data_IF_403476644653
#
_entry.id   IF_403476644653
#
_cell.length_a   1.000
_cell.length_b   1.000
_cell.length_c   1.000
_cell.angle_alpha   90.00
_cell.angle_beta   90.00
_cell.angle_gamma   90.00
#
_symmetry.space_group_name_H-M   'P 1'
#
loop_
_entity.id
_entity.type
_entity.pdbx_description
1 polymer ?
#
# COMPACT_ATOMS: atom_id res chain seq x y z
N UNK A 1 16.81 21.08 -6.84
CA UNK A 1 16.34 20.24 -8.56
C UNK A 1 16.42 19.09 -8.93
N UNK A 2 14.87 18.29 -9.29
CA UNK A 2 14.71 17.00 -8.99
C UNK A 2 15.48 17.07 -10.89
N UNK A 3 15.88 15.78 -10.86
CA UNK A 3 16.21 15.65 -12.60
C UNK A 3 16.10 14.04 -13.02
N UNK A 4 15.33 14.26 -13.98
CA UNK A 4 14.51 12.64 -14.25
C UNK A 4 15.13 12.39 -16.04
N UNK A 5 15.43 11.34 -16.47
CA UNK A 5 15.33 10.21 -17.22
C UNK A 5 14.42 9.81 -17.89
N UNK A 6 13.76 10.19 -18.87
CA UNK A 6 12.57 9.70 -19.48
C UNK A 6 12.29 9.15 -21.06
N UNK A 7 11.90 8.18 -21.50
CA UNK A 7 11.87 8.06 -22.39
C UNK A 7 10.72 8.63 -23.91
N UNK A 8 9.72 9.37 -22.70
CA UNK A 8 9.17 10.39 -23.46
C UNK A 8 9.66 11.49 -23.93
N UNK A 9 10.03 11.83 -25.01
CA UNK A 9 10.80 12.60 -25.62
C UNK A 9 10.08 14.20 -26.11
N UNK A 10 8.41 14.05 -26.04
CA UNK A 10 8.29 15.57 -26.83
C UNK A 10 7.75 16.06 -25.78
N UNK A 11 8.40 17.27 -25.38
CA UNK A 11 8.20 18.21 -24.31
C UNK A 11 7.13 19.29 -24.03
N UNK A 12 6.07 19.43 -25.44
CA UNK A 12 4.96 19.79 -25.44
C UNK A 12 3.52 18.61 -24.94
N UNK A 13 4.00 17.23 -25.45
CA UNK A 13 3.06 16.17 -25.00
C UNK A 13 2.88 15.95 -23.37
N UNK A 14 4.31 16.04 -22.83
CA UNK A 14 4.79 15.72 -21.73
C UNK A 14 5.49 16.61 -20.64
N UNK A 15 4.78 17.55 -20.65
CA UNK A 15 5.41 18.69 -20.00
C UNK A 15 5.96 18.27 -18.57
N UNK A 16 7.39 18.68 -18.49
CA UNK A 16 8.22 18.15 -17.25
C UNK A 16 7.94 18.22 -16.13
N UNK A 17 6.55 19.03 -15.35
CA UNK A 17 6.13 19.03 -14.11
C UNK A 17 4.65 18.01 -13.95
N UNK A 18 4.44 17.50 -15.04
CA UNK A 18 3.11 16.58 -15.22
C UNK A 18 4.07 15.07 -14.95
N UNK A 19 5.98 14.74 -15.72
CA UNK A 19 6.45 13.60 -15.41
C UNK A 19 6.72 13.83 -13.59
N UNK A 20 7.00 14.89 -13.31
CA UNK A 20 7.53 15.19 -11.84
C UNK A 20 6.62 14.66 -10.98
N UNK A 21 5.29 15.02 -11.13
CA UNK A 21 4.13 14.36 -10.45
C UNK A 21 4.09 13.49 -10.56
N UNK A 22 3.80 12.62 -11.51
CA UNK A 22 3.45 11.13 -11.88
C UNK A 22 5.12 10.36 -11.48
N UNK A 23 5.99 10.73 -11.42
CA UNK A 23 7.07 10.16 -10.20
C UNK A 23 6.48 10.16 -9.31
N UNK A 24 6.44 11.20 -8.18
CA UNK A 24 5.55 11.17 -6.96
C UNK A 24 5.04 10.02 -6.37
N UNK A 25 3.88 9.31 -7.43
CA UNK A 25 3.24 8.18 -7.40
C UNK A 25 3.83 7.07 -7.23
N UNK A 26 5.52 6.97 -7.78
CA UNK A 26 6.31 5.51 -7.78
C UNK A 26 5.92 5.29 -6.21
N UNK A 27 5.96 6.04 -5.02
CA UNK A 27 5.86 5.50 -3.47
C UNK A 27 4.75 4.40 -3.28
N UNK A 28 3.86 4.56 -4.41
CA UNK A 28 2.73 4.15 -4.54
C UNK A 28 2.79 1.92 -4.61
N UNK A 29 4.25 1.84 -5.10
CA UNK A 29 4.49 0.54 -4.85
C UNK A 29 5.08 0.10 -3.40
N UNK A 30 5.71 1.03 -3.01
CA UNK A 30 6.14 0.80 -1.37
C UNK A 30 5.04 0.51 -0.29
N UNK A 31 3.77 1.01 -0.74
CA UNK A 31 2.65 1.09 -0.14
C UNK A 31 2.30 -0.55 -0.44
N UNK A 32 2.56 -0.73 -1.48
CA UNK A 32 1.96 -2.37 -2.20
C UNK A 32 2.62 -3.31 -1.18
N UNK A 33 3.91 -2.75 -1.34
CA UNK A 33 5.06 -4.19 -0.83
C UNK A 33 4.57 -4.18 0.85
N UNK A 34 4.59 -3.36 1.76
CA UNK A 34 3.81 -3.04 2.66
C UNK A 34 2.51 -3.37 3.09
N UNK A 35 1.45 -3.77 2.02
CA UNK A 35 0.20 -4.40 2.17
C UNK A 35 0.08 -5.66 2.13
N UNK A 36 1.14 -6.29 1.41
CA UNK A 36 2.01 -7.65 1.17
C UNK A 36 2.48 -8.44 2.45
N UNK A 37 3.39 -7.79 3.03
CA UNK A 37 4.08 -7.83 3.88
C UNK A 37 3.79 -7.61 5.50
N UNK A 38 3.00 -6.67 5.61
CA UNK A 38 2.58 -6.08 7.18
C UNK A 38 0.89 -6.48 6.97
N UNK A 39 -0.20 -6.97 5.82
CA UNK A 39 -1.12 -6.57 6.03
C UNK A 39 -1.48 -8.07 5.83
N UNK A 40 -0.74 -8.70 4.80
CA UNK A 40 -1.46 -10.33 4.25
C UNK A 40 -0.83 -11.23 5.14
N UNK A 41 0.29 -10.73 5.37
CA UNK A 41 1.19 -12.02 5.90
C UNK A 41 1.30 -11.18 7.83
N UNK A 42 0.67 -10.43 8.02
CA UNK A 42 0.58 -9.95 9.38
C UNK A 42 2.14 -9.66 10.42
N UNK A 43 2.73 -9.15 9.90
CA UNK A 43 4.13 -8.94 10.00
C UNK A 43 5.15 -10.44 10.17
N UNK A 44 4.38 -10.96 9.23
CA UNK A 44 5.65 -12.69 9.62
C UNK A 44 6.68 -12.04 9.05
N UNK A 45 7.90 -12.63 9.75
CA UNK A 45 9.24 -12.23 9.06
C UNK A 45 9.69 -13.56 8.20
N UNK A 46 9.02 -14.78 7.94
CA UNK A 46 9.46 -15.70 7.25
C UNK A 46 7.65 -16.58 6.80
N UNK A 47 7.67 -16.43 5.47
CA UNK A 47 6.67 -17.62 5.28
C UNK A 47 6.87 -19.41 5.75
N UNK A 48 5.43 -19.83 5.99
CA UNK A 48 5.57 -21.11 6.56
C UNK A 48 6.25 -22.43 6.33
N UNK A 49 5.98 -22.32 5.09
CA UNK A 49 6.61 -23.47 3.90
C UNK A 49 8.12 -23.53 4.53
N UNK A 50 8.76 -24.95 4.74
CA UNK A 50 10.00 -25.20 4.81
C UNK A 50 10.40 -26.05 3.69
N UNK A 51 9.91 -26.07 2.34
CA UNK A 51 10.13 -26.86 1.08
C UNK A 51 10.11 -25.56 -0.05
N UNK A 52 11.25 -25.67 -0.89
CA UNK A 52 11.35 -24.24 -1.63
C UNK A 52 10.25 -24.40 -2.60
N UNK A 53 9.58 -25.57 -3.15
CA UNK A 53 8.25 -25.34 -4.00
C UNK A 53 7.31 -24.95 -3.21
N UNK A 54 7.06 -25.46 -2.08
CA UNK A 54 5.68 -24.72 -1.03
C UNK A 54 5.91 -23.11 -0.58
N UNK A 55 7.08 -22.80 -0.56
CA UNK A 55 7.27 -21.23 -0.94
C UNK A 55 7.21 -20.51 -1.97
N UNK A 56 7.11 -21.12 -3.03
CA UNK A 56 6.56 -20.48 -4.37
C UNK A 56 5.34 -20.27 -4.46
N UNK A 57 4.75 -21.24 -4.33
CA UNK A 57 3.01 -21.36 -4.18
C UNK A 57 2.59 -20.53 -3.08
N UNK A 58 3.41 -20.39 -1.85
CA UNK A 58 2.75 -19.71 -0.32
C UNK A 58 2.94 -18.03 -1.43
N UNK A 59 3.96 -17.88 -2.08
CA UNK A 59 4.15 -16.34 -2.43
C UNK A 59 2.70 -16.60 -3.38
N UNK A 60 3.01 -17.05 -4.33
CA UNK A 60 1.78 -17.24 -5.33
C UNK A 60 0.59 -16.42 -4.49
N UNK A 61 0.20 -17.47 -3.78
CA UNK A 61 -0.97 -17.29 -2.86
C UNK A 61 -0.88 -15.97 -2.44
N UNK A 62 0.05 -15.39 -1.76
CA UNK A 62 0.09 -14.33 -0.81
C UNK A 62 -0.55 -12.91 -2.46
N UNK A 63 0.42 -12.83 -3.31
CA UNK A 63 0.05 -12.27 -4.68
C UNK A 63 -1.59 -12.37 -5.44
N UNK A 64 -1.77 -13.63 -5.75
CA UNK A 64 -3.31 -13.61 -5.62
C UNK A 64 -4.33 -13.37 -5.11
N UNK A 65 -4.18 -13.38 -3.69
CA UNK A 65 -4.73 -12.73 -2.90
C UNK A 65 -4.77 -11.14 -2.23
N UNK A 66 -3.69 -10.70 -2.77
CA UNK A 66 -3.35 -9.21 -3.16
C UNK A 66 -3.78 -8.68 -4.14
N UNK A 67 -3.61 -9.07 -5.74
CA UNK A 67 -4.64 -8.90 -6.42
C UNK A 67 -6.16 -9.08 -6.71
N UNK A 68 -6.41 -9.97 -5.54
CA UNK A 68 -8.27 -10.18 -5.77
C UNK A 68 -8.67 -8.73 -4.67
N UNK A 69 -7.94 -8.58 -3.82
CA UNK A 69 -8.56 -7.66 -3.06
C UNK A 69 -7.99 -6.00 -3.58
N UNK A 70 -7.64 -6.04 -4.51
CA UNK A 70 -6.56 -4.95 -5.33
C UNK A 70 -8.34 -4.80 -6.58
N UNK A 71 -8.43 -5.62 -7.13
CA UNK A 71 -9.56 -5.62 -8.09
C UNK A 71 -10.72 -5.44 -7.35
N UNK A 72 -11.43 -5.76 -5.94
CA UNK A 72 -12.16 -5.56 -5.69
C UNK A 72 -12.19 -3.97 -5.08
N UNK A 73 -10.63 -3.58 -4.41
CA UNK A 73 -11.00 -1.57 -4.41
C UNK A 73 -11.11 -1.13 -5.74
N UNK A 74 -10.54 -1.96 -7.02
CA UNK A 74 -11.10 -0.87 -7.75
C UNK A 74 -12.50 -0.93 -8.08
N UNK A 75 -13.17 -2.34 -7.97
CA UNK A 75 -15.04 -2.19 -8.19
C UNK A 75 -15.34 -1.11 -7.23
N UNK A 76 -14.95 -1.03 -5.77
CA UNK A 76 -15.71 0.14 -4.89
C UNK A 76 -14.96 1.15 -5.48
N UNK A 77 -13.97 1.71 -6.06
CA UNK A 77 -13.76 2.93 -6.17
C UNK A 77 -14.30 3.55 -7.48
N UNK A 78 -15.30 2.32 -8.46
CA UNK A 78 -15.93 2.79 -9.58
C UNK A 78 -17.20 3.32 -9.10
N UNK A 79 -17.83 3.13 -7.78
CA UNK A 79 -18.91 3.64 -7.62
C UNK A 79 -18.97 4.73 -6.33
N UNK A 80 -17.42 5.10 -6.36
CA UNK A 80 -17.46 6.60 -5.95
C UNK A 80 -16.99 8.00 -6.75
N UNK A 81 -17.52 8.61 -6.97
CA UNK A 81 -17.33 9.93 -8.09
C UNK A 81 -16.07 10.45 -6.89
N UNK A 82 -14.93 10.55 -7.79
CA UNK A 82 -13.38 11.10 -7.97
C UNK A 82 -12.29 10.42 -6.62
N UNK A 83 -12.28 9.17 -6.43
CA UNK A 83 -11.66 8.85 -5.99
C UNK A 83 -11.18 7.54 -6.87
N UNK A 84 -10.16 7.71 -5.87
CA UNK A 84 -9.15 6.42 -6.97
C UNK A 84 -8.87 4.93 -6.10
N UNK A 85 -8.68 3.86 -6.49
CA UNK A 85 -8.29 2.63 -5.56
C UNK A 85 -7.57 2.78 -4.37
N UNK A 86 -6.37 3.78 -4.62
CA UNK A 86 -4.88 3.52 -3.81
C UNK A 86 -5.57 4.89 -2.38
N UNK A 87 -6.77 5.53 -2.60
CA UNK A 87 -7.66 6.07 -1.36
C UNK A 87 -8.38 5.38 -0.66
N UNK A 88 -8.48 4.19 -0.73
CA UNK A 88 -9.14 3.27 -0.07
C UNK A 88 -8.34 2.07 0.90
N UNK A 89 -8.59 2.00 2.12
CA UNK A 89 -7.84 1.15 3.02
C UNK A 89 -8.29 -0.26 2.58
N UNK A 90 -6.87 -0.62 2.78
CA UNK A 90 -6.09 -1.73 1.87
C UNK A 90 -6.84 -3.48 2.79
N UNK A 91 -6.14 -2.94 4.28
CA UNK A 91 -6.96 -3.43 5.68
C UNK A 91 -8.42 -3.61 5.72
N UNK A 92 -9.27 -2.42 5.74
CA UNK A 92 -10.69 -2.79 5.85
C UNK A 92 -10.95 -3.94 4.72
N UNK A 93 -10.92 -3.15 2.93
CA UNK A 93 -11.19 -3.79 1.85
C UNK A 93 -10.73 -5.61 2.26
N UNK A 94 -9.81 -5.71 2.66
CA UNK A 94 -9.34 -7.27 2.68
C UNK A 94 -10.02 -8.15 3.92
N UNK A 95 -10.59 -7.28 4.97
CA UNK A 95 -11.59 -7.74 5.92
C UNK A 95 -12.88 -7.86 5.44
N UNK A 96 -13.24 -7.00 4.61
CA UNK A 96 -14.79 -7.47 3.94
C UNK A 96 -14.63 -8.45 2.76
N UNK A 97 -13.31 -8.28 2.05
CA UNK A 97 -13.32 -9.68 0.83
C UNK A 97 -13.29 -10.88 1.49
N UNK A 98 -12.82 -10.98 3.00
CA UNK A 98 -13.03 -12.20 3.48
C UNK A 98 -14.31 -12.36 4.62
N UNK A 99 -14.97 -11.76 5.05
CA UNK A 99 -16.50 -11.60 5.32
C UNK A 99 -17.38 -12.45 4.18
N UNK A 100 -16.75 -11.49 3.05
CA UNK A 100 -17.85 -12.18 1.35
C UNK A 100 -17.69 -13.91 1.76
N UNK A 101 -15.82 -14.04 1.31
CA UNK A 101 -16.19 -15.48 1.45
C UNK A 101 -16.36 -16.58 2.40
N UNK A 102 -16.32 -15.71 3.70
CA UNK A 102 -16.79 -16.71 4.88
C UNK A 102 -18.45 -16.71 4.77
N UNK A 103 -19.15 -15.77 4.05
CA UNK A 103 -20.84 -15.39 3.63
C UNK A 103 -20.85 -16.40 2.49
N UNK A 104 -20.31 -16.88 1.59
CA UNK A 104 -19.87 -17.50 0.47
C UNK A 104 -20.46 -18.99 0.28
N UNK A 105 -19.69 -19.19 1.63
CA UNK A 105 -20.03 -20.79 2.01
C UNK A 105 -21.33 -21.38 2.42
N UNK A 106 -22.12 -20.89 2.83
CA UNK A 106 -23.50 -20.90 3.47
C UNK A 106 -24.32 -20.25 2.50
N UNK A 107 -24.08 -19.49 1.05
CA UNK A 107 -25.08 -18.86 0.45
C UNK A 107 -26.07 -19.77 -0.90
N UNK A 108 -26.43 -19.69 -1.04
CA UNK A 108 -27.58 -20.32 -2.04
C UNK A 108 -26.59 -19.80 -3.40
N UNK A 109 -26.22 -20.13 -4.58
CA UNK A 109 -25.90 -19.82 -5.86
C UNK A 109 -26.31 -18.49 -6.78
N UNK A 110 -28.03 -18.32 -6.20
CA UNK A 110 -28.68 -17.08 -6.79
C UNK A 110 -28.52 -15.64 -6.24
N UNK A 111 -28.02 -16.17 -4.73
CA UNK A 111 -27.81 -15.29 -3.95
C UNK A 111 -26.32 -14.29 -3.64
N UNK A 112 -25.38 -15.51 -4.35
CA UNK A 112 -23.81 -14.63 -4.80
C UNK A 112 -24.23 -13.39 -5.35
N UNK A 113 -24.73 -13.29 -6.33
CA UNK A 113 -24.15 -11.72 -7.07
C UNK A 113 -24.61 -10.09 -6.34
N UNK A 114 -25.71 -10.81 -5.34
CA UNK A 114 -26.18 -9.81 -4.30
C UNK A 114 -24.87 -9.63 -3.06
N UNK A 115 -24.44 -10.50 -2.99
CA UNK A 115 -23.46 -10.13 -1.84
C UNK A 115 -22.36 -10.18 -2.49
N UNK A 116 -21.91 -10.30 -3.66
CA UNK A 116 -20.49 -9.13 -4.15
C UNK A 116 -20.86 -7.88 -4.03
N UNK A 117 -22.36 -7.66 -4.84
CA UNK A 117 -22.77 -6.01 -4.66
C UNK A 117 -23.24 -5.42 -3.45
N UNK A 118 -23.29 -6.13 -2.45
CA UNK A 118 -22.94 -5.27 -0.95
C UNK A 118 -21.55 -4.88 -0.41
N UNK A 119 -20.38 -5.57 -0.98
CA UNK A 119 -19.10 -5.54 -1.35
C UNK A 119 -18.94 -4.01 -1.57
N UNK A 120 -19.38 -3.84 -3.21
CA UNK A 120 -19.45 -2.59 -4.00
C UNK A 120 -19.73 -1.43 -2.76
N UNK A 121 -20.92 -2.04 -2.61
CA UNK A 121 -21.93 -0.38 -1.28
C UNK A 121 -21.08 0.26 0.16
N UNK A 122 -20.36 -0.89 0.44
CA UNK A 122 -19.35 -0.16 1.47
C UNK A 122 -18.10 0.80 1.32
N UNK A 123 -17.94 0.73 0.10
CA UNK A 123 -16.59 1.56 -0.76
C UNK A 123 -16.56 2.86 0.54
N UNK A 124 -17.75 4.01 0.71
CA UNK A 124 -18.04 4.86 1.57
C UNK A 124 -17.33 4.65 2.40
N UNK A 125 -17.50 3.68 3.52
CA UNK A 125 -16.99 3.01 4.39
C UNK A 125 -15.40 3.27 4.89
N UNK A 126 -15.25 2.55 3.95
CA UNK A 126 -13.43 2.22 3.60
C UNK A 126 -12.66 3.82 3.26
N UNK A 127 -13.19 4.48 2.94
CA UNK A 127 -12.62 5.68 2.51
C UNK A 127 -10.95 6.17 3.46
N UNK A 128 -10.34 6.47 3.11
CA UNK A 128 -9.07 6.54 3.68
C UNK A 128 -8.93 8.68 3.73
N UNK A 129 -8.58 9.09 4.88
CA UNK A 129 -8.70 10.39 5.15
C UNK A 129 -7.51 10.89 3.94
N UNK A 130 -7.53 11.90 3.57
CA UNK A 130 -6.41 12.76 2.46
C UNK A 130 -5.08 12.45 3.18
N UNK A 131 -4.40 12.32 2.10
CA UNK A 131 -3.34 12.27 2.25
C UNK A 131 -2.08 13.45 2.33
N UNK A 132 -1.62 13.72 4.23
CA UNK A 132 -0.65 14.40 4.57
C UNK A 132 0.36 14.46 3.29
N UNK A 133 0.93 15.84 3.48
CA UNK A 133 2.47 16.21 2.46
C UNK A 133 3.32 15.47 3.37
N UNK A 134 3.99 14.87 3.06
CA UNK A 134 5.35 14.47 3.96
C UNK A 134 6.46 14.78 2.77
N UNK A 135 7.30 15.55 3.78
CA UNK A 135 8.70 16.23 3.06
C UNK A 135 9.29 15.09 4.48
N UNK A 136 10.61 13.77 3.89
CA UNK A 136 11.74 13.44 4.47
C UNK A 136 12.57 14.23 3.75
N UNK A 137 13.65 15.09 4.29
CA UNK A 137 14.93 16.09 3.65
C UNK A 137 16.09 14.56 4.53
N UNK A 138 16.85 14.73 2.68
CA UNK A 138 18.04 13.37 2.99
C UNK A 138 18.94 14.49 3.79
N UNK A 139 18.30 14.23 4.92
CA UNK A 139 19.37 14.47 5.87
C UNK A 139 19.87 13.10 6.88
N UNK A 140 21.04 13.33 7.19
CA UNK A 140 21.97 12.51 8.08
C UNK A 140 20.91 12.50 9.16
N UNK A 141 20.24 11.43 10.08
CA UNK A 141 19.61 11.74 11.22
C UNK A 141 20.70 11.24 12.23
N UNK A 142 20.72 12.14 13.32
CA UNK A 142 21.11 11.71 14.18
C UNK A 142 20.98 9.91 14.85
N UNK A 143 22.18 9.06 14.94
CA UNK A 143 21.92 8.30 15.74
C UNK A 143 21.04 7.96 16.91
N UNK A 144 20.10 7.40 16.99
CA UNK A 144 19.71 7.28 18.36
C UNK A 144 20.15 7.26 19.81
N UNK A 145 20.81 7.68 20.54
CA UNK A 145 21.37 6.89 21.98
C UNK A 145 20.63 6.70 22.95
N UNK A 146 21.04 5.50 23.44
CA UNK A 146 19.89 5.68 24.56
C UNK A 146 19.91 5.77 25.84
N UNK A 147 21.48 7.16 25.92
CA UNK A 147 22.50 7.40 26.94
C UNK A 147 22.26 9.23 26.55
N UNK A 148 22.44 10.14 27.58
CA UNK A 148 23.03 11.05 27.21
C UNK A 148 24.58 11.03 26.56
N UNK A 149 24.75 12.22 25.46
CA UNK A 149 26.21 12.33 25.23
C UNK A 149 26.74 13.46 26.52
N UNK A 150 27.94 12.95 26.91
CA UNK A 150 28.95 13.41 27.87
C UNK A 150 29.12 15.37 27.32
N UNK A 151 28.95 16.06 27.80
CA UNK A 151 28.97 17.54 27.36
C UNK A 151 30.78 17.62 26.86
N UNK A 152 31.38 17.93 26.17
CA UNK A 152 33.25 18.20 25.97
C UNK A 152 32.95 19.73 26.67
N UNK A 153 34.37 19.38 27.75
CA UNK A 153 35.17 20.11 28.71
C UNK A 153 35.71 20.17 27.20
N UNK A 154 35.07 22.50 27.34
CA UNK A 154 36.72 22.27 26.34
C UNK A 154 38.19 22.27 27.07
N UNK A 155 39.03 21.99 27.15
CA UNK A 155 40.19 22.05 27.51
C UNK A 155 40.87 23.61 26.98
N UNK A 156 40.29 24.51 27.48
CA UNK A 156 41.06 25.42 26.79
C UNK A 156 40.82 26.51 28.09
N UNK A 157 40.62 26.21 29.66
CA UNK A 157 40.81 27.33 30.87
C UNK A 157 41.50 26.54 31.58
N UNK A 158 42.59 25.98 31.75
CA UNK A 158 43.84 25.87 32.32
C UNK A 158 45.33 26.86 32.09
#
# INVERSE_FOLDING_TARGET
TWRFLTSMTDAMRYPGKEIADLYSHRWEIELGYREIKQGLQDNRLTLRSKKPEMVRQELWGALLAYNLVRYQMIKMASTLKGYWPNQLSFSESAAWVMKLLWTLEGASPGRIPELVKNVDAIAQIVKLPGRRERSFPRVVKERPWKYPTAKRRNASQA
#
